data_IF_370117442534
#
_entry.id   IF_370117442534
#
_cell.length_a   1.000
_cell.length_b   1.000
_cell.length_c   1.000
_cell.angle_alpha   90.00
_cell.angle_beta   90.00
_cell.angle_gamma   90.00
#
_symmetry.space_group_name_H-M   'P 1'
#
loop_
_entity.id
_entity.type
_entity.pdbx_description
1 polymer ?
#
# COMPACT_ATOMS: atom_id res chain seq x y z
N UNK A 1 -27.56 -17.45 8.49
CA UNK A 1 -26.22 -18.18 8.01
C UNK A 1 -25.79 -18.00 6.77
N UNK A 2 -24.88 -17.19 5.95
CA UNK A 2 -24.03 -16.90 5.29
C UNK A 2 -23.91 -18.17 4.09
N UNK A 3 -25.21 -18.19 3.14
CA UNK A 3 -24.64 -19.10 2.06
C UNK A 3 -22.91 -19.15 1.72
N UNK A 4 -22.49 -20.04 1.12
CA UNK A 4 -20.68 -20.00 0.48
C UNK A 4 -20.67 -19.05 -0.78
N UNK A 5 -21.52 -19.26 -1.50
CA UNK A 5 -21.76 -18.15 -2.67
C UNK A 5 -21.67 -16.66 -2.07
N UNK A 6 -22.69 -16.12 -1.01
CA UNK A 6 -22.65 -14.98 -0.76
C UNK A 6 -21.70 -14.18 -0.15
N UNK A 7 -20.53 -15.35 0.74
CA UNK A 7 -18.88 -14.97 1.14
C UNK A 7 -18.45 -14.77 -0.55
N UNK A 8 -18.07 -15.50 -1.33
CA UNK A 8 -17.30 -16.00 -2.26
C UNK A 8 -17.69 -14.12 -3.03
N UNK A 9 -18.90 -13.67 -3.30
CA UNK A 9 -19.23 -13.05 -3.99
C UNK A 9 -18.73 -11.14 -3.20
N UNK A 10 -18.88 -11.76 -1.90
CA UNK A 10 -18.67 -10.19 -1.09
C UNK A 10 -17.30 -10.07 -1.17
N UNK A 11 -16.76 -11.14 -0.27
CA UNK A 11 -14.60 -11.15 -0.53
C UNK A 11 -14.24 -11.19 -2.49
N UNK A 12 -15.53 -11.67 -3.04
CA UNK A 12 -14.31 -11.18 -4.60
C UNK A 12 -14.49 -9.91 -4.75
N UNK A 13 -15.49 -8.86 -4.34
CA UNK A 13 -15.67 -8.31 -4.91
C UNK A 13 -15.07 -6.60 -4.27
N UNK A 14 -14.79 -7.17 -3.24
CA UNK A 14 -13.54 -6.85 -2.12
C UNK A 14 -12.02 -6.69 -2.62
N UNK A 15 -11.68 -8.06 -2.90
CA UNK A 15 -10.22 -8.34 -3.25
C UNK A 15 -9.80 -7.86 -4.66
N UNK A 16 -11.07 -7.62 -5.50
CA UNK A 16 -10.88 -6.63 -7.31
C UNK A 16 -10.78 -5.57 -6.83
N UNK A 17 -11.66 -4.92 -5.80
CA UNK A 17 -11.33 -3.73 -5.44
C UNK A 17 -9.81 -3.24 -4.72
N UNK A 18 -9.52 -4.01 -4.17
CA UNK A 18 -7.99 -3.81 -3.57
C UNK A 18 -7.24 -3.27 -4.64
N UNK A 19 -7.04 -4.68 -5.36
CA UNK A 19 -6.50 -4.93 -6.93
C UNK A 19 -6.71 -3.64 -7.67
N UNK A 20 -7.68 -3.38 -7.98
CA UNK A 20 -7.89 -1.74 -9.03
C UNK A 20 -7.69 -0.47 -8.55
N UNK A 21 -7.83 -0.36 -6.80
CA UNK A 21 -7.28 0.67 -6.04
C UNK A 21 -5.53 0.90 -6.32
N UNK A 22 -4.74 0.37 -5.91
CA UNK A 22 -3.89 -0.24 -5.79
C UNK A 22 -2.61 -0.97 -6.48
N UNK A 23 -3.16 -1.18 -7.93
CA UNK A 23 -2.78 -1.48 -9.11
C UNK A 23 -1.97 -2.57 -9.43
N UNK A 24 -1.42 -2.35 -7.90
CA UNK A 24 -0.20 -3.82 -7.68
C UNK A 24 -0.10 -3.96 -5.79
N UNK A 25 0.11 -5.11 -6.19
CA UNK A 25 -0.05 -5.69 -4.66
C UNK A 25 0.99 -7.36 -4.39
N UNK A 26 1.72 -7.17 -3.34
CA UNK A 26 2.01 -8.31 -3.74
C UNK A 26 1.41 -9.63 -2.62
N UNK A 27 0.93 -11.00 -3.57
CA UNK A 27 0.04 -11.64 -3.20
C UNK A 27 -0.14 -12.14 -1.54
N UNK A 28 1.37 -11.80 -0.78
CA UNK A 28 1.29 -12.28 0.86
C UNK A 28 0.26 -10.74 1.34
N UNK A 29 0.58 -9.37 0.67
CA UNK A 29 -0.15 -8.34 1.15
C UNK A 29 -1.59 -8.78 1.04
N UNK A 30 -1.96 -9.58 0.06
CA UNK A 30 -3.50 -9.90 -0.18
C UNK A 30 -4.24 -10.46 1.07
N UNK A 31 -3.21 -11.83 1.20
CA UNK A 31 -3.17 -13.06 1.78
C UNK A 31 -3.63 -12.33 3.33
N UNK A 32 -2.56 -11.04 3.70
CA UNK A 32 -2.80 -10.54 5.08
C UNK A 32 -4.03 -9.38 5.54
N UNK A 33 -4.61 -9.31 4.29
CA UNK A 33 -6.18 -8.87 4.00
C UNK A 33 -7.09 -9.44 4.44
N UNK A 34 -7.00 -10.57 4.44
CA UNK A 34 -7.85 -11.32 4.89
C UNK A 34 -7.15 -12.95 5.64
N UNK A 35 -7.23 -12.57 6.97
CA UNK A 35 -5.99 -13.42 7.36
C UNK A 35 -7.51 -14.61 7.87
N UNK A 36 -8.54 -14.66 7.87
CA UNK A 36 -9.83 -15.45 8.60
C UNK A 36 -10.01 -16.50 7.46
N UNK A 37 -9.45 -16.13 6.19
CA UNK A 37 -10.23 -16.85 5.24
C UNK A 37 -9.32 -17.24 3.94
N UNK A 38 -7.83 -17.51 4.37
CA UNK A 38 -6.60 -17.65 3.46
C UNK A 38 -6.83 -18.06 2.39
N UNK A 39 -7.39 -19.52 2.48
CA UNK A 39 -7.39 -20.55 1.49
C UNK A 39 -8.58 -20.21 0.48
N UNK A 40 -9.69 -19.57 0.97
CA UNK A 40 -11.21 -19.48 0.34
C UNK A 40 -10.28 -18.47 -1.06
N UNK A 41 -9.72 -17.20 -0.44
CA UNK A 41 -8.75 -16.52 -0.75
C UNK A 41 -7.50 -16.51 -1.91
N UNK A 42 -6.85 -17.82 -1.86
CA UNK A 42 -6.14 -18.29 -2.75
C UNK A 42 -6.70 -18.82 -3.98
N UNK A 43 -8.19 -19.48 -3.57
CA UNK A 43 -8.81 -20.03 -4.64
C UNK A 43 -9.76 -18.85 -5.22
N UNK A 44 -10.12 -17.67 -5.12
CA UNK A 44 -10.84 -16.69 -5.11
C UNK A 44 -9.47 -16.21 -6.31
N UNK A 45 -8.22 -15.37 -6.30
CA UNK A 45 -7.18 -15.18 -6.47
C UNK A 45 -7.05 -16.17 -8.24
N UNK A 46 -7.05 -17.35 -7.84
CA UNK A 46 -6.71 -18.42 -8.92
C UNK A 46 -8.36 -18.20 -9.83
N UNK A 47 -9.53 -17.94 -9.30
CA UNK A 47 -10.41 -17.85 -10.38
C UNK A 47 -10.31 -16.51 -10.68
N UNK A 48 -10.65 -15.16 -10.70
CA UNK A 48 -10.09 -14.48 -10.67
C UNK A 48 -8.91 -14.13 -12.08
N UNK A 49 -7.65 -14.68 -11.50
CA UNK A 49 -6.40 -14.60 -13.01
C UNK A 49 -7.45 -15.67 -14.26
N UNK A 50 -7.46 -16.71 -14.18
CA UNK A 50 -8.20 -17.50 -14.86
C UNK A 50 -9.94 -16.93 -15.54
N UNK A 51 -10.24 -15.82 -15.07
CA UNK A 51 -11.46 -15.30 -15.63
C UNK A 51 -10.43 -13.53 -16.55
N UNK A 52 -9.10 -13.50 -16.58
CA UNK A 52 -8.79 -12.29 -17.20
C UNK A 52 -9.41 -11.20 -16.05
N UNK A 53 -9.96 -10.95 -14.60
CA UNK A 53 -9.89 -9.83 -14.42
C UNK A 53 -8.47 -9.49 -13.51
N UNK A 54 -8.07 -9.91 -12.88
CA UNK A 54 -6.31 -9.35 -12.70
C UNK A 54 -5.29 -10.37 -13.04
N UNK A 55 -3.75 -10.28 -13.13
CA UNK A 55 -3.01 -10.77 -13.43
C UNK A 55 -2.37 -10.97 -12.03
N UNK A 56 -1.48 -12.60 -11.91
CA UNK A 56 -0.89 -12.68 -11.47
C UNK A 56 0.23 -12.97 -11.90
N UNK A 57 1.55 -12.30 -11.43
CA UNK A 57 2.83 -12.14 -11.83
C UNK A 57 3.87 -13.16 -10.78
N UNK A 58 4.22 -14.50 -11.69
CA UNK A 58 4.53 -15.76 -10.64
C UNK A 58 6.04 -15.15 -10.14
N UNK A 59 6.72 -14.70 -10.82
CA UNK A 59 7.62 -14.64 -10.97
C UNK A 59 8.30 -13.42 -9.03
N UNK A 60 7.41 -12.52 -9.48
CA UNK A 60 7.65 -11.52 -8.74
C UNK A 60 6.60 -11.78 -7.47
N UNK A 61 5.78 -12.46 -7.52
CA UNK A 61 4.50 -12.75 -6.91
C UNK A 61 3.58 -11.49 -6.91
N UNK A 62 3.20 -10.80 -7.31
CA UNK A 62 2.86 -10.01 -7.97
C UNK A 62 1.03 -10.14 -8.04
N UNK A 63 0.26 -9.21 -7.68
CA UNK A 63 -1.18 -9.17 -8.50
C UNK A 63 -1.39 -7.96 -8.82
N UNK A 64 -1.63 -7.67 -9.95
CA UNK A 64 -2.25 -6.84 -11.03
C UNK A 64 -3.16 -6.57 -11.44
N UNK A 65 -3.85 -5.33 -11.68
CA UNK A 65 -5.32 -5.21 -12.40
C UNK A 65 -5.18 -5.14 -13.98
N UNK A 66 -4.09 -4.65 -14.13
CA UNK A 66 -3.44 -4.54 -15.92
C UNK A 66 -2.50 -4.94 -16.17
N UNK A 67 -2.24 -4.80 -17.67
CA UNK A 67 -0.65 -5.86 -17.99
C UNK A 67 0.24 -4.52 -17.68
N UNK A 68 0.10 -3.41 -17.88
CA UNK A 68 1.08 -1.94 -17.64
C UNK A 68 1.85 -2.28 -16.13
N UNK A 69 0.11 -2.59 -14.99
CA UNK A 69 0.82 -2.34 -13.84
C UNK A 69 1.45 -3.72 -13.93
N UNK A 70 1.27 -4.97 -14.43
CA UNK A 70 2.39 -5.95 -14.41
C UNK A 70 3.65 -5.80 -14.90
N UNK A 71 3.80 -4.96 -15.88
CA UNK A 71 5.03 -4.47 -16.55
C UNK A 71 6.24 -3.61 -15.94
N UNK A 72 5.19 -2.51 -15.22
CA UNK A 72 5.83 -1.69 -14.40
C UNK A 72 5.18 -1.75 -13.11
N UNK A 73 5.59 -2.80 -11.67
CA UNK A 73 5.31 -2.57 -11.00
C UNK A 73 5.68 -1.16 -10.01
N UNK A 74 4.39 -0.79 -9.16
CA UNK A 74 4.94 0.86 -8.34
C UNK A 74 5.39 -0.26 -6.97
N UNK A 75 6.83 -0.50 -7.17
CA UNK A 75 7.40 -0.53 -5.79
C UNK A 75 7.20 -0.32 -4.37
N UNK A 76 7.01 1.17 -4.69
CA UNK A 76 6.73 2.52 -3.78
C UNK A 76 6.00 1.81 -2.93
N UNK A 77 4.32 1.95 -4.28
CA UNK A 77 3.17 1.79 -3.63
C UNK A 77 2.83 -0.01 -2.86
N UNK A 78 4.17 -0.74 -2.99
CA UNK A 78 3.96 -1.86 -2.18
C UNK A 78 4.63 -1.77 -0.95
N UNK A 79 5.56 -1.04 -0.90
CA UNK A 79 6.48 -0.35 0.45
C UNK A 79 5.19 0.49 1.18
N UNK A 80 4.27 1.23 0.72
CA UNK A 80 3.72 1.83 1.34
C UNK A 80 2.63 1.07 1.69
N UNK A 81 2.29 -0.17 1.08
CA UNK A 81 0.84 -0.80 1.64
C UNK A 81 1.55 -1.61 3.19
N UNK A 82 2.95 -2.30 2.96
CA UNK A 82 3.25 -2.73 3.88
C UNK A 82 3.32 -1.79 5.42
N UNK A 83 2.92 -0.26 5.00
CA UNK A 83 3.58 0.42 6.64
C UNK A 83 1.50 0.41 6.59
N UNK A 84 0.38 0.43 6.08
CA UNK A 84 -0.50 0.13 5.65
C UNK A 84 -1.41 -0.77 6.52
N UNK A 85 -0.74 -1.88 6.82
CA UNK A 85 -1.18 -3.67 7.16
C UNK A 85 -1.24 -3.10 8.51
N UNK A 86 0.41 -2.71 9.33
CA UNK A 86 0.59 -2.33 10.35
C UNK A 86 -0.22 -1.79 10.94
N UNK A 87 -1.15 -0.45 10.46
CA UNK A 87 -2.29 -0.07 11.04
C UNK A 87 -3.64 -0.77 10.79
N UNK A 88 -3.42 -1.75 10.22
CA UNK A 88 -5.02 -2.89 9.73
C UNK A 88 -5.91 -2.48 10.70
N UNK A 89 -5.68 -3.17 11.77
CA UNK A 89 -6.57 -2.87 12.96
C UNK A 89 -7.18 -1.35 13.44
N UNK A 90 -6.97 -0.31 12.92
CA UNK A 90 -7.34 0.79 13.82
C UNK A 90 -8.31 1.62 12.09
N UNK A 91 -7.74 1.46 11.07
CA UNK A 91 -7.98 2.05 9.65
C UNK A 91 -9.38 1.53 10.11
N UNK A 92 -10.25 2.99 9.19
CA UNK A 92 -11.46 2.76 9.15
C UNK A 92 -11.48 3.24 7.48
N UNK A 93 -10.39 3.73 6.96
CA UNK A 93 -10.75 3.90 5.71
C UNK A 93 -9.18 3.80 5.03
N UNK A 94 -9.34 3.76 3.36
CA UNK A 94 -8.11 4.04 3.28
C UNK A 94 -8.43 3.87 1.71
N UNK A 95 -7.34 4.77 0.22
CA UNK A 95 -7.52 4.68 -1.17
C UNK A 95 -5.92 4.95 -1.18
N UNK A 96 -5.87 4.78 -2.75
CA UNK A 96 -4.56 5.56 -3.03
C UNK A 96 -4.56 6.84 -3.30
N UNK A 97 -3.27 7.87 -3.25
CA UNK A 97 -3.10 8.83 -3.44
C UNK A 97 -2.82 9.58 -4.69
N UNK A 98 -2.75 10.40 -4.61
CA UNK A 98 -1.92 11.20 -6.02
C UNK A 98 -0.94 11.60 -5.88
N UNK A 99 0.30 11.63 -6.54
CA UNK A 99 1.33 12.05 -6.32
C UNK A 99 1.90 12.96 -6.09
N UNK A 100 2.88 13.51 -5.18
CA UNK A 100 3.75 11.66 -4.63
C UNK A 100 3.26 11.50 -3.39
N UNK A 101 1.60 11.37 -2.91
CA UNK A 101 1.53 10.05 -2.36
C UNK A 101 1.25 9.52 -2.38
N UNK A 102 1.58 7.95 -2.10
CA UNK A 102 1.37 6.55 -2.81
C UNK A 102 -0.11 6.46 -2.17
N UNK A 103 -0.53 6.23 -0.47
CA UNK A 103 -2.03 5.89 -0.15
C UNK A 103 -2.52 6.88 1.35
N UNK A 104 -3.56 7.04 1.16
CA UNK A 104 -4.38 7.77 2.29
C UNK A 104 -5.00 6.94 3.07
N UNK A 105 -5.27 7.11 4.08
CA UNK A 105 -6.15 6.09 5.19
C UNK A 105 -6.25 6.94 6.39
N UNK A 106 -7.44 7.05 6.74
CA UNK A 106 -8.40 7.27 8.24
C UNK A 106 -8.23 6.43 9.69
N UNK A 107 -7.88 6.62 10.35
CA UNK A 107 -7.75 6.09 11.91
C UNK A 107 -7.54 6.90 12.73
N UNK A 108 -8.24 6.60 14.03
CA UNK A 108 -8.31 7.55 14.85
C UNK A 108 -8.56 8.64 15.14
N UNK A 109 -9.50 9.25 14.14
CA UNK A 109 -9.98 10.45 14.17
C UNK A 109 -9.11 11.71 13.37
N UNK A 110 -7.56 10.65 12.63
CA UNK A 110 -6.69 11.40 11.48
C UNK A 110 -6.58 10.58 10.51
N UNK A 111 -6.44 11.87 9.52
CA UNK A 111 -5.62 11.79 8.41
C UNK A 111 -4.26 11.36 8.54
N UNK A 112 -4.13 10.41 7.30
CA UNK A 112 -2.30 9.95 6.93
C UNK A 112 -2.43 10.06 5.41
N UNK A 113 -1.44 10.17 5.16
CA UNK A 113 -0.44 9.76 4.07
C UNK A 113 0.02 9.14 4.16
N UNK A 114 0.59 8.33 3.27
CA UNK A 114 2.02 7.65 3.24
C UNK A 114 2.61 7.75 1.74
N UNK A 115 3.85 8.47 1.87
CA UNK A 115 5.01 9.01 0.92
C UNK A 115 5.64 7.60 0.76
N UNK A 116 6.19 7.22 -0.45
CA UNK A 116 7.29 6.77 -0.64
C UNK A 116 8.51 7.59 -1.48
N UNK A 117 9.97 7.80 -1.00
CA UNK A 117 11.02 8.15 -1.52
C UNK A 117 11.89 7.88 -2.07
N UNK A 118 11.69 7.78 -3.43
CA UNK A 118 13.35 6.66 -3.91
C UNK A 118 14.43 7.54 -3.63
N UNK A 119 15.16 6.87 -3.67
CA UNK A 119 16.96 7.77 -3.61
C UNK A 119 17.09 8.75 -4.47
N UNK A 120 17.28 9.83 -4.43
CA UNK A 120 18.05 10.76 -4.90
C UNK A 120 16.92 11.82 -5.47
N UNK A 121 15.69 11.17 -5.10
CA UNK A 121 14.44 12.20 -5.69
C UNK A 121 13.96 12.59 -4.13
N UNK A 122 14.43 12.86 -3.35
CA UNK A 122 14.26 13.45 -2.28
C UNK A 122 13.97 15.18 -2.40
N UNK A 123 15.02 15.71 -3.44
CA UNK A 123 14.62 17.50 -3.73
C UNK A 123 13.30 17.40 -4.66
N UNK A 124 13.27 16.65 -5.31
CA UNK A 124 11.73 16.54 -6.11
C UNK A 124 10.32 16.39 -5.60
N UNK A 125 11.07 15.47 -4.67
CA UNK A 125 9.81 15.40 -3.65
C UNK A 125 9.57 16.38 -2.38
N UNK A 126 10.38 16.56 -2.30
CA UNK A 126 10.45 17.82 -1.27
C UNK A 126 10.01 19.18 -1.82
N UNK A 127 10.06 19.46 -2.87
CA UNK A 127 9.30 20.64 -3.82
C UNK A 127 8.08 20.43 -4.07
N UNK A 128 7.70 19.54 -4.43
CA UNK A 128 6.68 19.14 -4.31
C UNK A 128 5.66 19.42 -3.35
N UNK A 129 6.02 18.82 -2.36
CA UNK A 129 5.31 18.92 -0.91
C UNK A 129 5.41 20.51 -0.22
N UNK A 130 6.33 21.46 -0.29
CA UNK A 130 6.35 22.85 -0.23
C UNK A 130 4.88 23.20 -0.85
N UNK A 131 4.39 22.94 -1.92
CA UNK A 131 3.10 23.63 -2.48
C UNK A 131 1.70 22.85 -1.77
N UNK A 132 1.93 21.86 -1.08
CA UNK A 132 0.52 21.32 -0.20
C UNK A 132 0.39 21.64 0.85
N UNK A 133 -0.93 21.77 1.16
CA UNK A 133 -1.52 22.03 2.59
C UNK A 133 -0.54 20.90 3.52
N UNK A 134 -0.38 21.12 4.56
CA UNK A 134 0.14 20.02 5.71
C UNK A 134 -1.14 20.04 6.42
N UNK A 135 -2.06 20.94 6.34
CA UNK A 135 -3.20 21.04 7.66
C UNK A 135 -4.22 19.67 7.99
N UNK A 136 -3.66 19.47 9.30
CA UNK A 136 -4.51 18.20 9.57
C UNK A 136 -4.23 16.74 8.48
N UNK A 137 -2.95 16.78 8.48
CA UNK A 137 -2.77 15.38 7.92
C UNK A 137 -1.70 15.14 8.36
N UNK A 138 -1.15 13.65 9.00
CA UNK A 138 0.19 13.21 9.52
C UNK A 138 0.45 12.47 8.37
N UNK A 139 1.96 12.70 7.91
CA UNK A 139 2.60 11.87 7.05
C UNK A 139 3.62 10.40 7.79
N UNK A 140 3.54 10.21 6.96
CA UNK A 140 4.57 8.55 7.01
C UNK A 140 5.43 8.51 5.72
N UNK A 141 6.78 8.80 5.95
CA UNK A 141 7.55 8.85 4.64
C UNK A 141 8.27 7.18 4.40
N UNK A 142 8.06 6.63 3.74
CA UNK A 142 8.91 5.55 3.43
C UNK A 142 10.08 5.89 2.65
N UNK A 143 11.33 5.52 3.11
CA UNK A 143 12.61 5.59 2.55
C UNK A 143 13.37 4.46 2.21
N UNK A 144 14.29 4.27 1.33
CA UNK A 144 14.84 3.52 1.22
C UNK A 144 16.15 3.26 2.02
N UNK A 145 16.71 4.14 2.59
CA UNK A 145 17.67 4.15 3.61
C UNK A 145 17.52 5.10 4.69
N UNK A 146 18.00 5.23 5.87
CA UNK A 146 17.95 6.21 6.98
C UNK A 146 18.87 7.27 6.13
N UNK A 147 19.90 7.09 5.70
CA UNK A 147 19.98 8.58 5.20
C UNK A 147 19.68 9.53 4.15
N UNK A 148 18.51 8.80 3.92
CA UNK A 148 17.96 10.00 3.18
C UNK A 148 16.95 10.40 4.09
N UNK A 149 16.87 10.65 5.22
CA UNK A 149 15.94 11.28 6.29
C UNK A 149 16.42 12.20 6.73
N UNK A 150 17.77 12.57 6.65
CA UNK A 150 18.33 14.03 6.81
C UNK A 150 18.08 15.60 6.05
N UNK A 151 17.69 14.56 4.41
CA UNK A 151 17.08 14.93 3.28
C UNK A 151 15.55 15.76 3.28
N UNK A 152 14.80 15.39 3.44
CA UNK A 152 13.70 15.19 3.95
C UNK A 152 13.04 16.31 4.39
N UNK A 153 12.44 17.56 4.01
CA UNK A 153 11.95 18.51 4.55
C UNK A 153 10.50 18.72 4.66
N UNK A 154 9.78 17.31 4.14
CA UNK A 154 7.95 17.58 4.35
C UNK A 154 8.14 17.88 5.82
N UNK A 155 6.66 18.84 5.91
CA UNK A 155 5.86 19.34 6.82
C UNK A 155 5.05 17.79 7.53
N UNK A 156 4.80 17.73 8.79
CA UNK A 156 3.69 17.06 9.75
C UNK A 156 4.27 15.11 9.23
N UNK A 157 5.64 15.45 9.33
CA UNK A 157 5.47 13.99 9.34
C UNK A 157 5.96 12.72 10.51
N UNK A 158 5.47 11.88 10.93
CA UNK A 158 5.38 11.64 12.10
C UNK A 158 6.16 10.72 12.50
N UNK A 159 6.07 9.61 11.27
CA UNK A 159 7.73 8.87 11.38
C UNK A 159 8.15 8.63 10.11
N UNK A 160 9.21 8.42 9.86
CA UNK A 160 9.93 7.82 8.90
C UNK A 160 10.08 6.21 9.06
N UNK A 161 9.54 5.68 7.54
CA UNK A 161 9.47 3.96 7.51
C UNK A 161 10.44 3.58 6.75
N UNK A 162 11.13 2.02 6.82
CA UNK A 162 11.88 1.28 6.33
C UNK A 162 11.39 0.26 5.69
N UNK A 163 10.82 -0.40 4.91
CA UNK A 163 10.49 -1.73 4.55
C UNK A 163 11.34 -2.83 3.68
N UNK A 164 11.81 -3.66 5.00
CA UNK A 164 11.89 -4.92 3.96
C UNK A 164 10.95 -5.52 3.08
N UNK A 165 10.88 -5.15 1.94
CA UNK A 165 10.07 -6.29 0.92
C UNK A 165 10.07 -7.37 0.98
N UNK A 166 11.09 -7.94 1.40
CA UNK A 166 10.52 -9.33 1.50
C UNK A 166 10.62 -9.92 2.79
N UNK A 167 10.50 -9.41 3.87
CA UNK A 167 9.80 -10.05 5.22
C UNK A 167 8.30 -9.14 5.56
N UNK A 168 8.28 -8.36 4.49
CA UNK A 168 7.36 -6.87 5.27
C UNK A 168 7.46 -6.63 6.49
N UNK A 169 8.27 -6.94 7.21
CA UNK A 169 8.83 -6.04 8.21
C UNK A 169 8.77 -4.70 7.94
N UNK A 170 8.49 -3.55 8.62
CA UNK A 170 8.02 -2.26 8.67
C UNK A 170 9.08 -1.64 9.91
N UNK A 171 10.18 -0.71 9.86
CA UNK A 171 10.70 0.03 11.00
C UNK A 171 10.24 0.87 10.57
N UNK A 172 10.03 1.93 11.90
CA UNK A 172 9.60 3.42 12.37
C UNK A 172 10.47 3.68 13.00
N UNK A 173 10.78 5.36 12.79
CA UNK A 173 11.96 6.36 13.30
C UNK A 173 11.69 7.52 13.09
N UNK A 174 12.08 8.82 14.39
CA UNK A 174 11.66 9.72 14.13
C UNK A 174 13.05 10.39 13.55
N UNK A 175 12.86 11.49 13.32
CA UNK A 175 14.19 12.34 12.90
C UNK A 175 14.93 13.21 14.48
N UNK A 176 15.64 13.00 14.87
CA UNK A 176 16.06 13.17 16.06
C UNK A 176 16.94 14.89 15.86
#
# INVERSE_FOLDING_TARGET
MKTRNELYNGEGSELLRFITTYHTLLYEQVLRLFPKNRDSIKSLITSLVKQGRIIHDKENDLLCDTAESASNPDYGMIAAFWVLLDFKKAVVYHTSGDFPIKLNFFSKDEWYEILYIPLEQEYLINHVMESQSADQVKRLVVLENEGQARKVTIDNVVAFCLVDTTSGVVSYYTKK
#
